data_IF_898876612935
#
_entry.id   IF_898876612935
#
_cell.length_a   1.000
_cell.length_b   1.000
_cell.length_c   1.000
_cell.angle_alpha   90.00
_cell.angle_beta   90.00
_cell.angle_gamma   90.00
#
_symmetry.space_group_name_H-M   'P 1'
#
loop_
_entity.id
_entity.type
_entity.pdbx_description
1 polymer ?
#
# COMPACT_ATOMS: atom_id res chain seq x y z
N UNK A 1 33.84 12.25 1.94
CA UNK A 1 33.79 10.48 1.78
C UNK A 1 33.92 9.94 3.23
N UNK A 2 32.66 9.69 3.70
CA UNK A 2 32.50 8.43 4.74
C UNK A 2 33.16 7.54 4.23
N UNK A 3 34.10 6.78 4.53
CA UNK A 3 33.83 5.48 4.87
C UNK A 3 33.22 4.48 4.95
N UNK A 4 32.41 3.60 4.01
CA UNK A 4 31.74 2.34 4.73
C UNK A 4 32.25 1.71 5.13
N UNK A 5 32.07 0.99 6.57
CA UNK A 5 32.82 0.02 7.53
C UNK A 5 31.67 -0.98 6.45
N UNK A 6 31.89 -2.06 5.71
CA UNK A 6 31.37 -3.33 5.42
C UNK A 6 31.28 -4.06 6.79
N UNK A 7 29.95 -3.90 7.07
CA UNK A 7 30.07 -5.32 8.35
C UNK A 7 30.17 -6.61 7.47
N UNK A 8 31.55 -7.21 7.52
CA UNK A 8 31.71 -8.65 6.80
C UNK A 8 31.17 -9.40 8.22
N UNK A 9 29.65 -10.43 8.03
CA UNK A 9 29.71 -11.17 9.16
C UNK A 9 31.00 -12.42 9.68
N UNK A 10 31.02 -12.15 10.92
CA UNK A 10 32.21 -13.29 11.33
C UNK A 10 32.59 -14.32 10.57
N UNK A 11 33.98 -14.20 10.01
CA UNK A 11 34.20 -15.55 9.38
C UNK A 11 34.10 -16.91 10.47
N UNK A 12 34.29 -16.55 11.64
CA UNK A 12 33.98 -17.61 12.56
C UNK A 12 33.35 -17.45 13.55
N UNK A 13 32.23 -18.12 13.88
CA UNK A 13 31.40 -17.73 15.16
C UNK A 13 32.74 -18.45 16.49
N UNK A 14 32.32 -17.44 17.70
CA UNK A 14 33.42 -17.39 18.65
C UNK A 14 32.88 -18.41 19.19
N UNK A 15 34.50 -19.31 19.49
CA UNK A 15 34.08 -20.50 20.44
C UNK A 15 33.38 -20.32 22.05
N UNK A 16 32.07 -20.49 22.08
CA UNK A 16 31.08 -20.13 22.95
C UNK A 16 31.08 -21.62 24.14
N UNK A 17 30.48 -21.00 25.27
CA UNK A 17 29.94 -21.41 26.54
C UNK A 17 28.68 -22.46 26.30
N UNK A 18 28.54 -23.91 26.41
CA UNK A 18 27.22 -24.49 26.45
C UNK A 18 26.61 -23.79 27.45
N UNK A 19 25.43 -23.81 27.66
CA UNK A 19 24.48 -23.44 28.69
C UNK A 19 23.55 -22.26 29.16
N UNK A 20 23.34 -21.44 27.90
CA UNK A 20 22.87 -20.44 28.00
C UNK A 20 21.58 -19.85 27.64
N UNK A 21 20.76 -19.00 28.49
CA UNK A 21 19.54 -18.30 28.00
C UNK A 21 19.25 -17.70 26.58
N UNK A 22 19.00 -17.39 25.17
CA UNK A 22 18.21 -16.71 24.24
C UNK A 22 17.09 -16.54 24.01
N UNK A 23 16.81 -14.63 23.77
CA UNK A 23 15.70 -14.36 23.86
C UNK A 23 15.86 -13.82 21.92
N UNK A 24 14.59 -14.27 21.46
CA UNK A 24 14.59 -14.61 19.71
C UNK A 24 13.42 -13.53 20.15
N UNK A 25 13.81 -12.15 19.52
CA UNK A 25 12.57 -10.71 19.39
C UNK A 25 11.94 -11.00 18.07
N UNK A 26 10.42 -11.15 17.77
CA UNK A 26 9.59 -11.25 16.76
C UNK A 26 9.23 -9.56 16.23
N UNK A 27 9.37 -8.61 15.32
CA UNK A 27 8.76 -7.82 15.09
C UNK A 27 7.79 -7.73 13.81
N UNK A 28 8.84 -8.18 12.71
CA UNK A 28 8.13 -8.92 11.19
C UNK A 28 8.11 -10.39 11.28
N UNK A 29 8.43 -11.31 10.85
CA UNK A 29 8.98 -12.55 10.49
C UNK A 29 8.24 -13.45 11.56
N UNK A 30 6.87 -13.20 11.75
CA UNK A 30 5.78 -13.89 12.05
C UNK A 30 5.82 -15.56 11.47
N UNK A 31 7.10 -16.15 11.74
CA UNK A 31 7.29 -17.69 11.10
C UNK A 31 8.25 -18.43 11.49
N UNK A 32 8.54 -19.56 11.38
CA UNK A 32 9.16 -20.37 12.18
C UNK A 32 10.21 -21.31 10.73
N UNK A 33 9.67 -21.14 9.27
CA UNK A 33 10.20 -21.81 8.13
C UNK A 33 11.57 -20.79 7.91
N UNK A 34 12.58 -20.35 7.30
CA UNK A 34 13.32 -19.64 6.88
C UNK A 34 13.62 -18.21 8.19
N UNK A 35 13.81 -18.64 8.92
CA UNK A 35 14.09 -17.51 10.03
C UNK A 35 15.12 -18.08 10.95
N UNK A 36 16.28 -17.66 9.79
CA UNK A 36 18.08 -17.39 10.32
C UNK A 36 18.00 -17.27 11.93
N UNK A 37 17.44 -16.27 12.75
CA UNK A 37 17.46 -15.41 13.85
C UNK A 37 16.83 -16.60 14.74
N UNK A 38 15.76 -17.46 14.60
CA UNK A 38 15.27 -18.32 15.56
C UNK A 38 15.93 -19.73 15.72
N UNK A 39 16.44 -19.99 14.49
CA UNK A 39 17.45 -21.17 13.88
C UNK A 39 18.74 -20.40 14.59
N UNK A 40 19.29 -19.78 14.92
CA UNK A 40 20.92 -19.45 15.52
C UNK A 40 20.34 -19.35 17.55
N UNK A 41 19.22 -18.72 17.27
CA UNK A 41 18.96 -19.17 18.84
C UNK A 41 18.71 -20.17 19.03
N UNK A 42 18.16 -21.26 18.55
CA UNK A 42 17.66 -22.26 19.27
C UNK A 42 19.04 -23.55 18.85
N UNK A 43 19.92 -23.25 18.01
CA UNK A 43 21.50 -24.12 18.03
C UNK A 43 22.45 -23.81 19.16
N UNK A 44 22.46 -23.02 19.94
CA UNK A 44 23.33 -22.37 20.82
C UNK A 44 22.83 -22.42 22.28
N UNK A 45 21.38 -22.75 22.57
CA UNK A 45 21.39 -22.16 24.11
C UNK A 45 20.17 -23.48 24.56
N UNK A 46 20.19 -23.04 25.85
CA UNK A 46 19.38 -24.30 26.48
C UNK A 46 17.75 -23.57 27.16
N UNK A 47 17.77 -22.88 26.81
CA UNK A 47 16.60 -22.36 26.99
C UNK A 47 16.21 -21.30 25.59
N UNK A 48 15.02 -21.09 24.96
CA UNK A 48 15.30 -20.07 24.02
C UNK A 48 13.89 -19.33 24.40
N UNK A 49 13.34 -18.20 24.66
CA UNK A 49 12.85 -17.55 24.71
C UNK A 49 11.77 -16.27 23.62
N UNK A 50 10.87 -17.02 22.84
CA UNK A 50 10.03 -16.24 21.55
C UNK A 50 9.24 -15.39 22.06
N UNK A 51 9.69 -13.91 22.41
CA UNK A 51 8.85 -12.50 22.51
C UNK A 51 8.48 -11.83 21.30
N UNK A 52 7.31 -11.50 21.51
CA UNK A 52 7.00 -10.52 20.67
C UNK A 52 6.56 -9.14 21.53
N UNK A 53 6.39 -7.63 21.60
CA UNK A 53 6.19 -6.80 21.99
C UNK A 53 4.95 -5.85 21.30
N UNK A 54 3.69 -5.68 22.08
CA UNK A 54 2.93 -5.32 21.41
C UNK A 54 3.12 -3.30 21.64
N UNK A 55 3.61 -3.16 21.05
CA UNK A 55 3.77 -1.51 21.03
C UNK A 55 2.17 -0.32 20.58
N UNK A 56 1.58 0.16 22.26
CA UNK A 56 0.56 0.60 22.09
C UNK A 56 0.75 1.69 21.36
N UNK A 57 1.05 2.27 20.78
CA UNK A 57 1.19 3.10 19.29
C UNK A 57 0.56 2.89 18.43
N UNK A 58 0.68 1.74 18.01
CA UNK A 58 -0.29 0.93 16.89
C UNK A 58 -0.96 0.11 17.36
N UNK A 59 -1.27 0.23 18.36
CA UNK A 59 -2.91 -1.12 19.11
C UNK A 59 -3.59 -0.18 19.71
N UNK A 60 -3.22 0.71 20.48
CA UNK A 60 -4.37 1.84 21.49
C UNK A 60 -5.42 2.13 20.29
N UNK A 61 -6.66 2.24 20.97
CA UNK A 61 -7.68 2.77 19.86
C UNK A 61 -7.64 3.56 19.78
N UNK A 62 -7.29 4.92 19.07
CA UNK A 62 -7.85 6.24 18.62
C UNK A 62 -8.90 6.76 18.22
N UNK A 63 -10.24 7.26 19.21
CA UNK A 63 -11.11 7.65 18.66
C UNK A 63 -11.13 9.01 17.88
N UNK A 64 -10.32 10.10 17.44
CA UNK A 64 -10.20 10.60 17.06
C UNK A 64 -10.19 10.27 15.37
N UNK A 65 -9.96 9.06 15.02
CA UNK A 65 -9.82 8.57 13.72
C UNK A 65 -11.22 8.45 12.92
N UNK A 66 -10.53 8.54 11.35
CA UNK A 66 -11.66 8.49 10.66
C UNK A 66 -12.57 6.76 10.30
N UNK A 67 -11.62 5.76 11.30
CA UNK A 67 -12.68 4.22 11.40
C UNK A 67 -11.48 3.51 12.27
N UNK A 68 -12.34 2.73 13.32
CA UNK A 68 -11.71 1.87 14.17
C UNK A 68 -10.56 1.84 14.16
N UNK A 69 -9.89 2.12 14.45
CA UNK A 69 -8.54 0.91 14.96
C UNK A 69 -7.83 2.18 15.63
N UNK A 70 -6.16 2.03 15.99
CA UNK A 70 -5.15 2.77 16.68
C UNK A 70 -5.38 3.72 15.57
N UNK A 71 -4.42 5.30 16.03
CA UNK A 71 -3.73 6.34 14.71
C UNK A 71 -2.95 6.11 13.24
N UNK A 72 -2.32 4.76 13.78
CA UNK A 72 -1.81 4.06 12.61
C UNK A 72 -2.26 2.92 12.12
N UNK A 73 -3.03 2.38 12.67
CA UNK A 73 -3.40 0.72 12.18
C UNK A 73 -5.06 0.87 12.36
N UNK A 74 -5.74 0.65 11.01
CA UNK A 74 -6.90 0.38 11.33
C UNK A 74 -7.76 -1.34 11.93
N UNK A 75 -8.74 -1.44 12.26
CA UNK A 75 -8.93 -3.00 12.95
C UNK A 75 -8.68 -3.99 12.06
N UNK A 76 -9.05 -4.39 10.75
CA UNK A 76 -8.40 -5.39 10.03
C UNK A 76 -6.54 -5.42 9.81
N UNK A 77 -6.11 -4.28 9.88
CA UNK A 77 -4.61 -5.00 9.95
C UNK A 77 -4.13 -5.46 11.27
N UNK A 78 -5.00 -4.85 12.07
CA UNK A 78 -4.70 -5.02 13.54
C UNK A 78 -5.09 -6.64 13.95
N UNK A 79 -6.20 -7.10 13.48
CA UNK A 79 -6.84 -8.19 13.95
C UNK A 79 -6.08 -9.20 13.24
N UNK A 80 -5.42 -8.65 11.43
CA UNK A 80 -4.40 -9.98 10.90
C UNK A 80 -3.14 -9.91 11.65
N UNK A 81 -2.73 -9.42 11.97
CA UNK A 81 -1.66 -9.21 13.28
C UNK A 81 -1.78 -10.55 14.03
N UNK A 82 -2.68 -9.96 14.98
CA UNK A 82 -3.56 -11.10 16.13
C UNK A 82 -3.34 -12.34 15.58
N UNK A 83 -4.25 -12.59 14.57
CA UNK A 83 -4.25 -14.03 13.70
C UNK A 83 -2.63 -14.42 13.59
N UNK A 84 -2.09 -13.84 13.15
CA UNK A 84 -0.86 -14.02 13.03
C UNK A 84 0.37 -14.66 13.99
N UNK A 85 -0.10 -13.91 15.07
CA UNK A 85 0.86 -13.95 16.38
C UNK A 85 0.55 -15.38 16.91
N UNK A 86 -1.15 -15.71 16.74
CA UNK A 86 -2.02 -16.85 17.59
C UNK A 86 -1.56 -17.98 16.46
N UNK A 87 -1.70 -18.03 15.26
CA UNK A 87 -0.77 -18.73 14.40
C UNK A 87 0.68 -18.99 14.96
N UNK A 88 1.45 -18.07 15.02
CA UNK A 88 2.88 -18.52 15.55
C UNK A 88 3.02 -19.31 16.93
N UNK A 89 2.34 -18.38 18.01
CA UNK A 89 2.11 -19.30 19.13
C UNK A 89 1.87 -20.65 19.16
N UNK A 90 0.61 -20.71 18.26
CA UNK A 90 0.63 -22.46 18.08
C UNK A 90 1.40 -23.79 17.18
N UNK A 91 2.34 -22.55 16.73
CA UNK A 91 2.84 -23.54 16.02
C UNK A 91 4.59 -23.24 16.54
N UNK A 92 4.74 -22.70 17.24
CA UNK A 92 5.39 -22.76 18.60
C UNK A 92 5.58 -23.83 19.61
N UNK A 93 3.88 -23.52 20.21
CA UNK A 93 3.69 -25.17 20.90
C UNK A 93 3.85 -26.81 20.25
N UNK A 94 3.73 -26.66 19.35
CA UNK A 94 4.31 -27.74 18.54
C UNK A 94 5.28 -28.59 18.39
N UNK A 95 6.14 -27.67 19.03
CA UNK A 95 7.99 -27.59 18.62
C UNK A 95 7.75 -27.73 20.82
N UNK A 96 6.77 -27.53 21.54
CA UNK A 96 7.08 -27.43 22.96
C UNK A 96 7.77 -26.31 23.87
N UNK A 97 7.46 -25.34 22.77
CA UNK A 97 7.45 -24.02 23.26
C UNK A 97 6.49 -23.03 23.60
N UNK A 98 6.76 -21.60 23.45
CA UNK A 98 5.41 -20.68 23.32
C UNK A 98 5.98 -19.44 23.38
N UNK A 99 4.78 -18.24 22.52
CA UNK A 99 5.18 -17.19 22.15
C UNK A 99 4.89 -16.23 23.16
N UNK A 100 5.41 -15.60 23.98
CA UNK A 100 5.71 -14.62 25.47
C UNK A 100 5.26 -13.20 24.22
N UNK A 101 4.13 -12.74 24.84
CA UNK A 101 3.44 -11.12 24.41
C UNK A 101 3.43 -10.85 25.04
N UNK A 102 4.40 -9.99 25.62
CA UNK A 102 4.53 -8.44 26.45
C UNK A 102 3.88 -6.69 25.79
N UNK A 103 3.26 -6.26 26.63
CA UNK A 103 3.02 -4.96 26.25
C UNK A 103 3.70 -3.84 26.90
N UNK A 104 3.99 -2.94 26.07
CA UNK A 104 5.20 -1.59 26.55
C UNK A 104 5.93 -1.08 24.57
N UNK A 105 6.33 -0.12 25.06
CA UNK A 105 7.48 0.76 24.07
C UNK A 105 8.07 -0.60 24.32
N UNK A 106 8.52 -0.96 22.65
CA UNK A 106 9.72 -2.05 22.37
C UNK A 106 11.01 -2.03 23.53
N UNK A 107 11.28 -1.06 23.62
CA UNK A 107 12.66 -1.02 24.08
C UNK A 107 12.90 -0.91 25.57
N UNK A 108 11.88 -0.37 26.17
CA UNK A 108 11.70 -0.20 27.60
C UNK A 108 11.49 -1.90 27.78
N UNK A 109 10.62 -2.58 26.96
CA UNK A 109 10.06 -4.36 27.24
C UNK A 109 11.39 -5.22 27.68
N UNK A 110 12.28 -4.60 26.18
CA UNK A 110 13.19 -5.75 25.96
C UNK A 110 14.20 -5.39 26.85
N UNK A 111 14.74 -4.22 27.36
CA UNK A 111 15.82 -4.03 28.41
C UNK A 111 15.21 -4.69 29.59
N UNK A 112 14.47 -4.25 29.74
CA UNK A 112 13.85 -5.25 31.16
C UNK A 112 13.72 -7.03 30.78
N UNK A 113 13.15 -7.25 29.96
CA UNK A 113 13.47 -8.98 29.88
C UNK A 113 14.93 -9.10 29.79
N UNK A 114 15.78 -8.54 29.23
CA UNK A 114 17.49 -8.96 29.15
C UNK A 114 18.04 -9.28 30.54
N UNK A 115 17.39 -7.76 31.49
CA UNK A 115 17.54 -8.02 32.94
C UNK A 115 17.33 -9.04 33.70
N UNK A 116 16.26 -9.00 33.83
CA UNK A 116 15.18 -10.67 34.43
C UNK A 116 15.37 -11.56 34.45
N UNK A 117 15.68 -12.01 32.71
CA UNK A 117 15.86 -13.43 32.20
C UNK A 117 17.13 -13.63 32.07
N UNK A 118 18.17 -12.89 32.88
CA UNK A 118 19.85 -13.64 32.49
C UNK A 118 19.92 -13.76 31.34
N UNK A 119 19.32 -12.71 30.13
CA UNK A 119 19.42 -13.35 28.49
C UNK A 119 20.73 -12.73 28.20
N UNK A 120 21.61 -13.54 27.49
CA UNK A 120 23.08 -13.39 27.16
C UNK A 120 23.37 -13.65 25.71
N UNK A 121 22.24 -13.54 24.69
CA UNK A 121 22.15 -13.20 23.73
C UNK A 121 20.63 -12.93 23.07
N UNK A 122 20.78 -11.92 22.36
CA UNK A 122 19.41 -11.43 21.59
C UNK A 122 19.22 -11.65 20.21
N UNK A 123 18.27 -12.27 19.30
CA UNK A 123 18.41 -12.52 18.46
C UNK A 123 17.34 -11.34 17.54
N UNK A 124 17.17 -11.21 16.29
CA UNK A 124 16.15 -10.80 15.75
C UNK A 124 16.40 -10.89 13.83
N UNK A 125 15.62 -10.83 13.23
CA UNK A 125 15.91 -11.49 12.06
C UNK A 125 16.77 -10.15 11.03
N UNK A 126 17.65 -10.75 10.33
CA UNK A 126 17.91 -10.51 8.86
C UNK A 126 18.24 -11.99 8.44
N UNK A 127 17.46 -11.49 6.80
CA UNK A 127 16.63 -12.83 6.51
C UNK A 127 17.96 -13.25 5.19
N UNK A 128 18.39 -14.53 5.22
CA UNK A 128 18.42 -15.33 3.78
C UNK A 128 18.66 -16.57 3.97
N UNK A 129 17.44 -17.61 4.06
CA UNK A 129 17.29 -19.10 3.61
C UNK A 129 16.61 -19.77 3.22
N UNK A 130 16.05 -21.24 1.73
CA UNK A 130 14.94 -21.96 1.48
C UNK A 130 15.10 -23.29 1.72
N UNK A 131 14.06 -23.72 2.50
CA UNK A 131 13.65 -25.13 1.79
C UNK A 131 11.85 -25.39 2.18
N UNK A 132 11.71 -26.26 1.16
CA UNK A 132 10.21 -26.87 1.61
C UNK A 132 9.41 -26.74 0.27
N UNK A 133 9.18 -28.11 -0.68
CA UNK A 133 7.93 -27.56 -1.53
C UNK A 133 6.76 -28.57 -1.71
N UNK A 134 5.74 -28.47 -1.59
CA UNK A 134 4.63 -29.36 -1.99
C UNK A 134 3.07 -29.04 -2.10
N UNK A 135 2.47 -28.31 -3.74
CA UNK A 135 1.52 -28.60 -3.92
C UNK A 135 0.99 -27.49 -5.22
N UNK A 136 1.52 -28.66 -6.31
CA UNK A 136 2.54 -27.82 -7.60
C UNK A 136 1.77 -27.95 -8.80
N UNK A 137 1.33 -28.60 -9.23
CA UNK A 137 0.91 -28.72 -10.91
C UNK A 137 0.20 -27.68 -11.21
N UNK A 138 -0.91 -27.30 -10.89
CA UNK A 138 -1.82 -26.01 -11.08
C UNK A 138 -1.46 -24.71 -11.03
N UNK A 139 -0.81 -24.89 -9.88
CA UNK A 139 -0.09 -23.70 -9.18
C UNK A 139 1.01 -23.25 -10.07
N UNK A 140 1.89 -24.25 -10.37
CA UNK A 140 3.56 -24.16 -11.26
C UNK A 140 2.68 -23.62 -12.75
N UNK A 141 1.82 -24.16 -13.57
CA UNK A 141 1.36 -23.24 -15.07
C UNK A 141 1.40 -21.67 -14.84
N UNK A 142 0.35 -21.23 -13.78
CA UNK A 142 0.19 -20.37 -13.28
C UNK A 142 1.40 -19.36 -13.09
N UNK A 143 2.21 -19.86 -12.03
CA UNK A 143 3.23 -19.19 -11.89
C UNK A 143 3.90 -18.77 -13.17
N UNK A 144 4.02 -19.53 -14.00
CA UNK A 144 5.33 -19.53 -15.32
C UNK A 144 4.39 -18.37 -16.16
N UNK A 145 3.30 -18.30 -16.20
CA UNK A 145 2.55 -17.58 -17.18
C UNK A 145 2.29 -16.45 -16.51
N UNK A 146 2.36 -16.31 -15.66
CA UNK A 146 1.63 -15.04 -14.90
C UNK A 146 2.48 -13.53 -15.37
N UNK A 147 1.19 -12.78 -15.54
CA UNK A 147 1.14 -11.10 -15.75
C UNK A 147 0.37 -10.25 -15.28
N UNK A 148 1.68 -9.30 -14.36
CA UNK A 148 0.80 -8.10 -13.53
C UNK A 148 -0.17 -7.23 -14.48
N UNK A 149 0.56 -6.60 -15.37
CA UNK A 149 -0.41 -5.82 -16.33
C UNK A 149 -1.78 -6.19 -16.72
N UNK A 150 -1.60 -7.64 -17.17
CA UNK A 150 -3.17 -8.34 -17.68
C UNK A 150 -4.04 -8.87 -16.61
N UNK A 151 -3.90 -8.69 -15.07
CA UNK A 151 -4.79 -9.31 -14.47
C UNK A 151 -6.29 -7.96 -13.93
N UNK A 152 -7.31 -8.57 -13.51
CA UNK A 152 -8.92 -7.59 -13.63
C UNK A 152 -8.68 -7.42 -12.61
N UNK A 153 -8.81 -6.01 -12.27
CA UNK A 153 -9.41 -4.92 -10.79
C UNK A 153 -10.30 -5.26 -10.18
N UNK A 154 -11.31 -5.85 -11.26
CA UNK A 154 -12.76 -6.07 -11.30
C UNK A 154 -12.83 -7.66 -10.28
N UNK A 155 -12.06 -8.59 -10.76
CA UNK A 155 -12.01 -10.02 -10.19
C UNK A 155 -11.67 -10.04 -8.53
N UNK A 156 -13.08 -9.90 -8.16
CA UNK A 156 -13.43 -9.71 -6.70
C UNK A 156 -13.19 -11.62 -5.92
N UNK A 157 -14.61 -12.55 -6.46
CA UNK A 157 -14.85 -13.65 -6.22
C UNK A 157 -13.25 -14.87 -6.31
N UNK A 158 -12.80 -14.37 -7.44
CA UNK A 158 -11.43 -14.91 -7.45
C UNK A 158 -10.48 -14.43 -7.94
N UNK A 159 -9.72 -13.76 -6.58
CA UNK A 159 -8.51 -12.69 -6.59
C UNK A 159 -7.54 -12.74 -8.40
N UNK A 160 -7.62 -12.02 -9.17
CA UNK A 160 -6.38 -12.26 -10.10
C UNK A 160 -5.11 -12.10 -9.99
N UNK A 161 -5.05 -11.80 -8.44
CA UNK A 161 -3.22 -12.09 -8.18
C UNK A 161 -3.53 -12.53 -6.84
N UNK A 162 -2.08 -13.32 -6.49
CA UNK A 162 -1.64 -13.98 -5.39
C UNK A 162 -2.40 -13.83 -4.01
N UNK A 163 -2.81 -12.58 -3.46
CA UNK A 163 -2.98 -11.79 -2.58
C UNK A 163 -2.05 -12.28 -1.39
N UNK A 164 -1.51 -12.39 -1.65
CA UNK A 164 0.50 -13.04 -0.60
C UNK A 164 0.76 -11.41 0.07
N UNK A 165 0.36 -10.32 -0.26
CA UNK A 165 1.23 -9.39 0.05
C UNK A 165 1.06 -9.00 1.84
N UNK A 166 -0.04 -9.19 2.04
CA UNK A 166 -0.37 -9.40 4.07
C UNK A 166 0.82 -9.79 4.17
N UNK A 167 0.84 -11.14 4.23
CA UNK A 167 1.95 -12.44 4.98
C UNK A 167 3.41 -12.10 4.51
N UNK A 168 3.48 -11.45 3.21
CA UNK A 168 5.36 -10.95 3.25
C UNK A 168 5.25 -9.77 3.79
N UNK A 169 4.35 -8.86 4.01
CA UNK A 169 4.47 -7.76 5.19
C UNK A 169 5.13 -7.96 6.43
N UNK A 170 4.23 -8.64 6.97
CA UNK A 170 3.78 -9.39 8.53
C UNK A 170 5.49 -10.51 7.95
N UNK A 171 6.08 -10.74 7.31
CA UNK A 171 7.23 -11.91 7.31
C UNK A 171 6.39 -13.02 7.42
N UNK A 172 5.04 -13.56 7.56
CA UNK A 172 4.49 -14.82 8.08
C UNK A 172 4.75 -15.49 6.52
N UNK A 173 5.00 -15.17 5.69
CA UNK A 173 5.67 -15.90 4.38
C UNK A 173 7.37 -15.17 4.09
N UNK A 174 8.27 -15.73 3.97
CA UNK A 174 9.56 -15.55 3.66
C UNK A 174 9.43 -15.19 1.94
N UNK A 175 10.03 -13.84 1.78
CA UNK A 175 10.28 -13.45 0.51
C UNK A 175 11.02 -14.22 -0.35
N UNK A 176 12.02 -14.62 0.37
CA UNK A 176 13.62 -16.01 -0.77
C UNK A 176 13.04 -17.21 -0.23
N UNK A 177 11.77 -17.72 0.35
CA UNK A 177 11.90 -19.11 0.04
C UNK A 177 10.85 -18.81 -0.72
N UNK A 178 9.91 -17.64 -0.77
CA UNK A 178 9.04 -17.51 -2.22
C UNK A 178 9.77 -17.00 -3.29
N UNK A 179 10.80 -16.12 -3.39
CA UNK A 179 11.35 -16.63 -4.56
C UNK A 179 12.37 -17.76 -5.42
N UNK A 180 12.29 -18.72 -4.31
CA UNK A 180 13.36 -20.14 -4.79
C UNK A 180 12.10 -21.06 -5.39
N UNK A 181 10.70 -20.30 -4.61
CA UNK A 181 9.67 -21.69 -5.17
C UNK A 181 9.51 -21.02 -6.31
N UNK A 182 9.05 -20.08 -6.94
CA UNK A 182 9.19 -19.54 -8.24
C UNK A 182 10.47 -19.58 -9.02
N UNK A 183 11.58 -19.66 -9.10
CA UNK A 183 12.50 -20.17 -9.79
C UNK A 183 12.54 -21.75 -9.92
N UNK A 184 12.20 -22.55 -9.11
CA UNK A 184 12.41 -23.79 -9.07
C UNK A 184 10.82 -24.24 -10.43
N UNK A 185 10.09 -23.11 -10.25
CA UNK A 185 8.96 -23.51 -11.45
C UNK A 185 9.51 -23.04 -12.75
N UNK A 186 10.11 -21.75 -12.67
CA UNK A 186 10.49 -21.53 -13.84
C UNK A 186 11.74 -22.33 -14.42
N UNK A 187 12.50 -23.36 -13.88
CA UNK A 187 13.16 -24.41 -14.52
C UNK A 187 12.72 -25.42 -14.88
N UNK A 188 11.07 -25.38 -14.86
CA UNK A 188 10.28 -27.02 -15.11
C UNK A 188 9.58 -26.40 -16.45
N UNK A 189 9.65 -24.98 -16.59
CA UNK A 189 8.96 -24.72 -18.01
C UNK A 189 10.16 -23.72 -18.99
N UNK A 190 10.14 -24.62 -20.32
CA UNK A 190 10.79 -24.19 -21.45
C UNK A 190 10.77 -22.77 -21.82
N UNK A 191 9.51 -21.80 -21.68
CA UNK A 191 9.01 -20.23 -21.62
C UNK A 191 8.01 -20.18 -20.58
N UNK A 192 8.34 -18.82 -19.92
CA UNK A 192 7.90 -18.69 -18.64
C UNK A 192 8.01 -16.97 -18.66
N UNK A 193 6.93 -16.27 -17.76
CA UNK A 193 7.06 -14.56 -18.34
C UNK A 193 8.29 -14.38 -17.43
N UNK A 194 8.66 -12.96 -18.28
CA UNK A 194 10.10 -11.88 -17.02
C UNK A 194 10.17 -10.71 -16.36
N UNK A 195 10.33 -10.75 -15.45
CA UNK A 195 10.55 -9.23 -14.83
C UNK A 195 10.37 -8.31 -16.19
N UNK A 196 9.82 -6.94 -16.00
CA UNK A 196 9.11 -6.78 -14.24
C UNK A 196 7.34 -7.04 -14.50
N UNK A 197 6.80 -8.00 -15.04
CA UNK A 197 5.73 -8.33 -15.36
C UNK A 197 5.49 -10.03 -14.91
N UNK A 198 6.47 -10.47 -14.58
CA UNK A 198 6.25 -11.95 -14.39
C UNK A 198 6.13 -11.76 -12.49
N UNK A 199 5.72 -12.83 -11.81
CA UNK A 199 5.34 -12.74 -10.41
C UNK A 199 7.31 -12.71 -9.41
N UNK A 200 8.27 -13.18 -10.39
CA UNK A 200 9.49 -12.83 -10.09
C UNK A 200 10.00 -11.17 -9.87
N UNK A 201 9.06 -10.88 -10.91
CA UNK A 201 9.64 -9.16 -11.50
C UNK A 201 8.22 -8.54 -10.20
N UNK A 202 7.56 -8.98 -9.46
CA UNK A 202 6.63 -8.49 -8.47
C UNK A 202 7.69 -8.83 -7.07
N UNK A 203 8.79 -9.49 -6.96
CA UNK A 203 9.60 -9.27 -5.81
C UNK A 203 10.37 -8.60 -5.92
N UNK A 204 10.89 -8.57 -6.92
CA UNK A 204 12.09 -6.98 -7.64
C UNK A 204 11.50 -5.93 -7.58
N UNK A 205 9.62 -5.68 -7.44
CA UNK A 205 9.66 -4.27 -7.11
C UNK A 205 9.20 -4.24 -5.75
N UNK A 206 9.13 -5.04 -4.99
CA UNK A 206 9.40 -4.62 -3.29
C UNK A 206 10.77 -4.52 -2.90
N UNK A 207 12.16 -4.91 -3.50
CA UNK A 207 13.56 -4.91 -3.10
C UNK A 207 13.63 -3.29 -3.77
N UNK A 208 12.77 -3.02 -5.08
CA UNK A 208 13.59 -1.78 -5.52
C UNK A 208 12.94 -0.73 -4.67
N UNK A 209 11.93 -0.40 -4.20
CA UNK A 209 11.12 0.08 -2.90
C UNK A 209 11.66 0.15 -1.72
N UNK A 210 12.37 -1.15 -1.28
CA UNK A 210 12.92 -1.06 -0.01
C UNK A 210 14.54 -0.59 0.00
N UNK A 211 15.01 -1.08 -1.43
CA UNK A 211 16.45 -0.21 -1.12
C UNK A 211 16.60 1.67 -1.38
N UNK A 212 15.21 1.87 -2.33
CA UNK A 212 15.23 3.19 -2.72
C UNK A 212 14.76 4.19 -1.30
N UNK A 213 14.16 3.40 -0.54
CA UNK A 213 13.74 3.70 0.40
C UNK A 213 14.61 3.94 1.75
N UNK A 214 15.40 3.03 2.03
CA UNK A 214 16.72 2.90 2.63
C UNK A 214 17.17 3.71 2.54
N UNK A 215 17.78 4.02 1.17
CA UNK A 215 18.92 5.14 0.77
C UNK A 215 17.87 6.69 0.49
N UNK A 216 17.49 6.82 1.21
CA UNK A 216 16.81 8.12 0.89
C UNK A 216 15.97 9.30 2.16
N UNK A 217 16.58 9.70 2.50
CA UNK A 217 16.26 10.99 3.61
C UNK A 217 14.44 10.98 3.10
N UNK A 218 13.67 11.38 3.85
CA UNK A 218 12.39 12.06 4.08
C UNK A 218 11.81 10.98 3.12
N UNK A 219 12.29 10.35 2.35
CA UNK A 219 11.38 9.16 1.27
C UNK A 219 9.81 9.54 1.05
N UNK A 220 9.38 9.23 2.45
CA UNK A 220 8.16 9.49 3.16
C UNK A 220 7.34 10.90 3.39
N UNK A 221 7.82 11.57 2.82
CA UNK A 221 7.67 13.42 2.95
C UNK A 221 8.06 13.84 1.54
N UNK A 222 7.60 15.03 1.04
CA UNK A 222 7.60 15.41 -0.14
C UNK A 222 8.97 16.36 0.44
N UNK A 223 8.77 17.51 1.89
CA UNK A 223 9.66 18.49 1.89
C UNK A 223 10.75 17.53 1.76
N UNK A 224 12.09 18.13 2.06
CA UNK A 224 13.53 17.72 1.89
C UNK A 224 13.80 16.42 1.54
N UNK A 225 12.55 15.71 0.68
CA UNK A 225 13.02 14.76 0.02
C UNK A 225 13.79 15.00 -1.50
N UNK A 226 14.59 14.25 -1.55
CA UNK A 226 15.97 14.62 -2.65
C UNK A 226 15.33 13.83 -4.26
N UNK A 227 14.43 13.02 -4.22
CA UNK A 227 13.72 12.52 -5.31
C UNK A 227 12.41 12.77 -5.48
N UNK A 228 11.88 13.63 -4.96
CA UNK A 228 10.33 13.96 -4.80
C UNK A 228 10.33 15.34 -5.72
N UNK A 229 9.41 15.18 -6.33
CA UNK A 229 9.44 16.72 -7.05
C UNK A 229 8.40 17.54 -6.04
N UNK A 230 8.60 18.71 -5.98
CA UNK A 230 8.20 20.03 -5.36
C UNK A 230 6.86 20.39 -5.67
N UNK A 231 5.27 20.36 -5.58
CA UNK A 231 4.57 19.82 -6.02
C UNK A 231 3.10 20.69 -5.59
N UNK A 232 2.70 22.50 -5.58
CA UNK A 232 1.88 22.86 -4.62
C UNK A 232 0.35 22.03 -4.65
N UNK A 233 0.48 20.93 -3.66
CA UNK A 233 -1.02 20.45 -4.15
C UNK A 233 -1.88 21.07 -3.07
N UNK A 234 -3.34 20.83 -3.28
CA UNK A 234 -4.31 21.52 -2.47
C UNK A 234 -4.19 20.62 -1.61
N UNK A 235 -4.93 21.49 -0.37
CA UNK A 235 -5.28 21.10 1.43
C UNK A 235 -6.72 21.22 1.19
N UNK A 236 -7.51 19.97 1.04
CA UNK A 236 -9.25 20.29 0.74
C UNK A 236 -8.98 18.85 1.80
N UNK A 237 -10.07 19.11 2.78
CA UNK A 237 -10.22 18.38 3.85
C UNK A 237 -12.14 17.34 3.17
N UNK A 238 -12.50 18.29 2.81
CA UNK A 238 -14.07 18.19 2.28
C UNK A 238 -13.77 16.82 1.05
N UNK A 239 -12.86 16.95 0.41
CA UNK A 239 -12.37 16.07 -1.16
C UNK A 239 -12.13 14.89 -0.41
N UNK A 240 -11.19 15.30 0.34
CA UNK A 240 -9.82 13.97 1.17
C UNK A 240 -10.80 12.97 1.40
N UNK A 241 -12.05 13.64 2.50
CA UNK A 241 -13.02 12.89 3.13
C UNK A 241 -13.96 12.12 2.63
N UNK A 242 -14.13 12.33 1.24
CA UNK A 242 -15.27 12.27 0.25
C UNK A 242 -14.42 11.00 -0.62
N UNK A 243 -13.41 11.29 -1.07
CA UNK A 243 -12.61 10.24 -1.73
C UNK A 243 -12.65 8.76 -0.37
N UNK A 244 -11.86 9.29 0.78
CA UNK A 244 -11.56 8.30 2.17
C UNK A 244 -12.99 7.61 1.84
N UNK A 245 -14.15 8.38 1.85
CA UNK A 245 -15.16 7.23 2.69
C UNK A 245 -16.18 6.92 1.47
N UNK A 246 -16.07 7.36 0.12
CA UNK A 246 -16.11 6.35 -0.72
C UNK A 246 -17.95 7.14 -1.11
N UNK A 247 -17.02 8.58 -1.00
CA UNK A 247 -18.29 9.13 -1.55
C UNK A 247 -17.88 10.44 -2.38
N UNK A 248 -17.13 10.38 -3.75
CA UNK A 248 -16.95 10.58 -4.75
C UNK A 248 -18.09 11.03 -5.34
N UNK A 249 -18.94 10.33 -6.11
CA UNK A 249 -19.63 10.07 -6.45
C UNK A 249 -19.54 9.28 -7.65
N UNK A 250 -18.71 8.75 -8.10
CA UNK A 250 -17.65 8.00 -9.18
C UNK A 250 -17.79 6.33 -8.36
N UNK A 251 -18.79 5.65 -9.12
CA UNK A 251 -19.02 4.46 -8.56
C UNK A 251 -17.98 3.34 -8.74
N UNK A 252 -16.73 3.67 -9.56
CA UNK A 252 -15.51 2.92 -10.12
C UNK A 252 -14.55 3.29 -8.78
N UNK A 253 -14.01 4.44 -8.34
CA UNK A 253 -13.60 4.67 -7.27
C UNK A 253 -14.45 4.66 -5.92
N UNK A 254 -15.57 4.89 -5.64
CA UNK A 254 -16.21 4.08 -4.13
C UNK A 254 -16.54 3.00 -4.33
N UNK A 255 -16.22 2.41 -5.26
CA UNK A 255 -16.76 0.58 -5.29
C UNK A 255 -15.49 -0.11 -4.35
N UNK A 256 -13.79 0.64 -5.09
CA UNK A 256 -12.54 0.59 -4.93
C UNK A 256 -12.45 0.75 -2.92
N UNK A 257 -12.88 2.53 -3.09
CA UNK A 257 -12.49 2.35 -1.38
C UNK A 257 -13.64 2.26 -0.73
N UNK A 258 -14.60 1.39 -0.62
CA UNK A 258 -15.08 0.42 0.16
C UNK A 258 -14.52 -1.20 0.31
N UNK A 259 -14.22 -1.29 -1.01
CA UNK A 259 -13.72 -2.64 -1.01
C UNK A 259 -12.14 -2.90 0.30
N UNK A 260 -11.61 -1.64 0.13
CA UNK A 260 -10.32 -1.68 0.92
C UNK A 260 -10.45 -1.27 2.10
N UNK A 261 -12.30 -0.61 2.93
CA UNK A 261 -12.67 0.17 3.90
C UNK A 261 -12.43 -1.83 4.59
N UNK A 262 -13.49 -2.38 4.17
CA UNK A 262 -13.74 -3.58 4.42
C UNK A 262 -13.07 -4.96 3.96
N UNK A 263 -11.93 -4.83 3.26
CA UNK A 263 -11.29 -6.12 3.11
C UNK A 263 -9.82 -5.65 3.40
N UNK A 264 -9.35 -4.72 3.73
CA UNK A 264 -7.86 -3.73 3.68
C UNK A 264 -6.99 -4.41 2.65
N UNK A 265 -7.47 -4.62 1.44
CA UNK A 265 -6.64 -4.97 0.29
C UNK A 265 -7.82 -4.53 -0.62
N UNK A 266 -6.85 -4.23 -1.80
CA UNK A 266 -7.49 -3.96 -3.64
C UNK A 266 -6.35 -4.21 -4.18
N UNK A 267 -6.89 -4.12 -5.73
CA UNK A 267 -5.63 -4.60 -6.47
C UNK A 267 -4.86 -3.68 -6.78
N UNK A 268 -3.98 -4.28 -7.34
CA UNK A 268 -3.11 -3.02 -8.16
C UNK A 268 -3.61 -1.86 -8.89
N UNK A 269 -4.32 -2.02 -9.84
CA UNK A 269 -4.88 -1.34 -10.60
C UNK A 269 -5.83 -0.57 -9.95
N UNK A 270 -6.56 -1.17 -9.47
CA UNK A 270 -7.56 -0.41 -8.52
C UNK A 270 -6.88 0.89 -7.66
N UNK A 271 -5.53 0.07 -7.39
CA UNK A 271 -4.80 1.44 -6.09
C UNK A 271 -4.75 2.62 -7.44
N UNK A 272 -4.08 1.73 -8.16
CA UNK A 272 -3.74 3.00 -9.12
C UNK A 272 -4.84 4.27 -9.60
N UNK A 273 -5.82 3.25 -9.73
CA UNK A 273 -6.74 4.29 -9.98
C UNK A 273 -7.04 5.47 -9.41
N UNK A 274 -7.48 5.03 -7.62
CA UNK A 274 -7.85 6.03 -6.71
C UNK A 274 -6.85 6.77 -6.46
N UNK A 275 -5.51 6.44 -6.42
CA UNK A 275 -4.39 7.23 -6.14
C UNK A 275 -4.41 8.08 -7.21
N UNK A 276 -4.28 8.32 -8.45
CA UNK A 276 -4.55 9.00 -9.90
C UNK A 276 -5.42 9.82 -8.86
N UNK A 277 -7.21 9.49 -9.66
CA UNK A 277 -7.93 9.93 -9.11
C UNK A 277 -7.63 11.41 -7.79
N UNK A 278 -7.42 10.92 -6.50
CA UNK A 278 -6.93 11.82 -5.41
C UNK A 278 -6.22 13.40 -5.85
N UNK A 279 -4.73 12.19 -6.61
CA UNK A 279 -3.68 13.09 -6.48
C UNK A 279 -3.80 13.87 -8.03
N UNK A 280 -2.99 13.28 -9.00
CA UNK A 280 -2.65 14.27 -10.64
C UNK A 280 -3.59 14.06 -11.47
N UNK A 281 -4.82 13.25 -11.35
CA UNK A 281 -6.00 12.93 -12.11
C UNK A 281 -6.84 13.79 -12.08
N UNK A 282 -7.29 14.33 -10.79
CA UNK A 282 -8.51 14.56 -10.15
C UNK A 282 -8.82 15.40 -9.36
N UNK A 283 -8.57 15.25 -8.09
CA UNK A 283 -8.77 15.92 -7.13
C UNK A 283 -7.31 17.20 -6.58
N UNK A 284 -6.53 16.54 -6.92
CA UNK A 284 -5.02 17.72 -7.14
C UNK A 284 -4.54 17.55 -5.14
N UNK A 285 -5.32 16.70 -4.21
CA UNK A 285 -4.76 16.68 -3.16
C UNK A 285 -3.27 15.64 -2.90
N UNK A 286 -2.67 16.41 -1.80
CA UNK A 286 -1.24 16.02 -1.42
C UNK A 286 -1.17 14.21 -1.20
N UNK A 287 -0.25 13.63 -1.94
CA UNK A 287 0.09 11.97 -2.42
C UNK A 287 0.27 11.79 -0.39
N UNK A 288 0.95 12.73 0.48
CA UNK A 288 0.69 11.83 1.40
C UNK A 288 -0.36 11.61 2.19
N UNK A 289 -1.37 12.79 2.16
CA UNK A 289 -3.21 12.26 2.60
C UNK A 289 -3.16 10.70 2.04
N UNK A 290 -3.39 10.69 0.76
CA UNK A 290 -3.90 9.68 0.53
C UNK A 290 -2.92 8.27 0.84
N UNK A 291 -1.79 8.53 1.22
CA UNK A 291 -0.63 7.44 1.27
C UNK A 291 -1.09 6.99 3.21
N UNK A 292 -1.27 8.24 4.07
CA UNK A 292 -1.80 7.76 5.41
C UNK A 292 -2.89 7.17 5.32
N UNK A 293 -4.35 7.16 4.47
CA UNK A 293 -5.15 6.50 4.54
C UNK A 293 -5.14 5.55 4.37
N UNK A 294 -4.21 5.06 2.88
CA UNK A 294 -3.51 3.52 2.41
C UNK A 294 -3.18 2.98 3.91
N UNK A 295 -1.95 3.53 4.34
CA UNK A 295 -1.08 2.98 5.46
C UNK A 295 -2.44 2.38 6.66
N UNK A 296 -3.15 3.09 7.03
CA UNK A 296 -4.08 2.55 7.86
C UNK A 296 -5.02 2.01 7.34
N UNK A 297 -4.97 1.54 5.97
CA UNK A 297 -6.65 0.42 5.88
C UNK A 297 -5.61 -0.42 5.20
N UNK A 298 -4.59 -0.83 4.51
CA UNK A 298 -4.43 -1.39 3.77
C UNK A 298 -3.59 -2.47 4.96
N UNK A 299 -4.36 -4.15 5.26
CA UNK A 299 -3.77 -5.02 5.65
C UNK A 299 -1.87 -4.89 5.05
N UNK A 300 -1.70 -5.19 3.75
CA UNK A 300 -0.13 -5.37 3.78
C UNK A 300 0.32 -3.53 3.80
N UNK A 301 -0.15 -2.76 4.41
CA UNK A 301 0.54 -1.61 4.67
C UNK A 301 2.14 -1.59 4.77
N UNK A 302 3.28 -1.25 4.05
CA UNK A 302 4.32 -0.92 4.19
C UNK A 302 5.00 0.11 3.72
N UNK A 303 6.11 0.50 4.68
CA UNK A 303 6.22 1.86 4.24
C UNK A 303 6.77 2.01 3.10
N UNK A 304 8.15 1.40 3.10
CA UNK A 304 8.63 1.73 1.34
C UNK A 304 7.74 1.37 0.13
N UNK A 305 7.11 0.43 0.39
CA UNK A 305 6.34 -0.55 -0.65
C UNK A 305 4.64 1.19 -0.70
N UNK A 306 4.38 1.62 0.28
CA UNK A 306 3.28 2.36 -0.35
C UNK A 306 3.91 3.91 -0.13
N UNK A 307 4.74 4.22 0.13
CA UNK A 307 5.44 5.88 0.19
C UNK A 307 5.88 5.69 -1.41
N UNK A 308 6.17 4.64 -2.02
CA UNK A 308 7.54 4.73 -3.17
C UNK A 308 5.91 4.53 -4.67
N UNK A 309 5.19 3.54 -4.09
CA UNK A 309 4.15 3.87 -5.20
C UNK A 309 2.93 5.05 -5.24
N UNK A 310 2.59 5.51 -3.94
CA UNK A 310 2.28 7.16 -3.91
C UNK A 310 2.57 7.96 -4.69
N UNK A 311 4.11 8.19 -4.41
CA UNK A 311 5.44 9.30 -5.12
C UNK A 311 5.33 8.74 -6.47
N UNK A 312 5.14 7.48 -7.21
CA UNK A 312 4.60 7.32 -8.12
C UNK A 312 3.38 7.47 -9.07
N UNK A 313 2.22 6.91 -8.55
CA UNK A 313 1.04 7.33 -8.94
C UNK A 313 0.90 8.82 -8.85
N UNK A 314 1.16 9.84 -8.14
CA UNK A 314 1.29 11.40 -7.94
C UNK A 314 2.17 12.24 -9.02
N UNK A 315 3.19 10.83 -9.49
CA UNK A 315 4.09 11.46 -10.52
C UNK A 315 5.02 12.37 -10.07
N UNK A 316 5.17 12.23 -8.37
CA UNK A 316 5.95 12.82 -7.67
C UNK A 316 7.55 12.44 -8.11
N UNK A 317 7.80 10.81 -8.19
CA UNK A 317 8.94 10.37 -8.70
C UNK A 317 8.67 9.05 -9.45
N UNK A 318 9.41 8.32 -10.15
CA UNK A 318 9.74 7.42 -11.08
C UNK A 318 9.16 7.25 -11.88
N UNK A 319 7.97 7.64 -12.13
CA UNK A 319 7.08 8.38 -12.94
C UNK A 319 6.46 9.13 -13.43
N UNK A 320 7.13 9.98 -14.84
CA UNK A 320 6.76 11.33 -15.19
C UNK A 320 5.99 11.78 -16.14
N UNK A 321 4.95 10.85 -16.54
CA UNK A 321 4.30 10.69 -17.72
C UNK A 321 2.71 11.26 -17.18
N UNK A 322 2.71 12.49 -16.60
CA UNK A 322 1.23 12.82 -16.01
C UNK A 322 0.28 13.22 -16.28
N UNK A 323 0.23 13.16 -18.22
CA UNK A 323 -0.70 13.14 -18.53
C UNK A 323 -1.59 11.72 -19.25
N UNK A 324 -1.06 10.98 -18.47
CA UNK A 324 -1.71 9.49 -19.03
C UNK A 324 -2.37 9.21 -17.36
N UNK A 325 -3.38 9.84 -17.55
CA UNK A 325 -4.85 9.74 -16.35
C UNK A 325 -5.37 8.85 -16.65
N UNK A 326 -5.74 7.77 -15.35
CA UNK A 326 -6.69 6.65 -15.78
C UNK A 326 -7.90 7.60 -15.16
N UNK A 327 -9.28 7.06 -16.10
CA UNK A 327 -10.49 7.43 -16.09
C UNK A 327 -11.22 6.53 -15.14
N UNK A 328 -11.80 8.03 -14.54
CA UNK A 328 -13.24 6.97 -13.80
C UNK A 328 -14.33 6.34 -13.57
N UNK A 329 -14.41 6.52 -15.04
CA UNK A 329 -15.72 6.40 -16.03
C UNK A 329 -15.12 5.11 -16.68
N UNK A 330 -14.36 5.24 -17.51
CA UNK A 330 -14.10 4.18 -18.72
C UNK A 330 -13.42 2.94 -18.32
N UNK A 331 -12.27 2.93 -16.65
CA UNK A 331 -10.93 2.18 -16.43
C UNK A 331 -12.07 1.38 -16.36
N UNK A 332 -12.87 1.15 -15.30
CA UNK A 332 -13.63 -0.01 -14.62
C UNK A 332 -14.48 -0.65 -15.70
N UNK A 333 -15.18 -0.07 -16.67
CA UNK A 333 -16.12 -0.54 -17.66
C UNK A 333 -15.08 -1.10 -18.68
N UNK A 334 -13.78 -1.38 -18.65
CA UNK A 334 -12.92 -2.52 -19.34
C UNK A 334 -12.70 -3.43 -19.39
N UNK A 335 -12.95 -3.43 -17.88
CA UNK A 335 -12.77 -5.09 -17.20
C UNK A 335 -14.03 -5.75 -17.03
N UNK A 336 -15.10 -4.85 -16.19
CA UNK A 336 -16.21 -5.35 -15.97
C UNK A 336 -17.80 -4.09 -16.62
N UNK A 337 -17.73 -4.51 -17.84
CA UNK A 337 -18.99 -3.60 -18.32
C UNK A 337 -20.34 -3.93 -17.74
N UNK A 338 -20.10 -4.93 -17.06
CA UNK A 338 -21.97 -4.95 -16.52
C UNK A 338 -21.98 -4.51 -14.78
N UNK A 339 -20.60 -4.05 -14.49
CA UNK A 339 -20.57 -2.98 -13.07
C UNK A 339 -20.85 -4.34 -11.84
N UNK A 340 -20.58 -5.76 -12.10
CA UNK A 340 -21.05 -6.72 -11.42
C UNK A 340 -20.06 -6.35 -9.89
N UNK A 341 -18.65 -5.63 -10.12
CA UNK A 341 -17.86 -5.47 -9.17
C UNK A 341 -18.57 -3.88 -8.21
N UNK A 342 -19.27 -2.91 -9.17
CA UNK A 342 -19.59 -1.93 -8.27
C UNK A 342 -20.75 -2.25 -7.37
N UNK A 343 -22.04 -3.66 -8.21
CA UNK A 343 -22.68 -3.72 -7.62
C UNK A 343 -22.88 -4.27 -5.91
N UNK A 344 -21.61 -4.94 -6.29
CA UNK A 344 -21.45 -6.08 -5.18
C UNK A 344 -21.21 -4.94 -3.79
N UNK A 345 -20.09 -4.34 -4.52
CA UNK A 345 -19.39 -3.26 -3.05
C UNK A 345 -20.32 -1.46 -2.90
N UNK A 346 -21.07 -1.64 -3.63
CA UNK A 346 -22.48 -0.65 -3.56
C UNK A 346 -23.78 -0.86 -4.01
N UNK A 347 -24.24 -1.62 -2.88
CA UNK A 347 -25.44 -2.17 -3.07
C UNK A 347 -26.60 -1.23 -3.45
N UNK A 348 -26.41 -0.18 -3.05
CA UNK A 348 -27.15 0.73 -3.44
C UNK A 348 -27.60 0.98 -4.92
N UNK A 349 -26.56 1.07 -5.83
CA UNK A 349 -26.99 1.10 -6.75
C UNK A 349 -26.82 -0.73 -7.62
N UNK A 350 -26.81 -1.77 -6.86
CA UNK A 350 -26.96 -3.23 -7.33
C UNK A 350 -28.16 -3.20 -8.30
N UNK A 351 -29.23 -2.43 -8.57
CA UNK A 351 -30.67 -2.08 -9.81
C UNK A 351 -30.61 -1.20 -10.76
N UNK A 352 -29.12 -0.65 -10.34
CA UNK A 352 -28.88 1.15 -11.98
C UNK A 352 -28.39 0.02 -12.97
N UNK A 353 -29.20 0.24 -13.91
CA UNK A 353 -29.08 -0.41 -15.33
C UNK A 353 -27.48 -0.36 -15.99
N UNK A 354 -27.22 -1.13 -16.79
CA UNK A 354 -25.80 -1.53 -16.94
C UNK A 354 -25.25 -0.03 -17.91
N UNK A 355 -25.75 0.63 -18.25
CA UNK A 355 -25.74 1.54 -19.50
C UNK A 355 -25.35 3.43 -18.61
N UNK A 356 -25.58 3.28 -17.41
CA UNK A 356 -25.49 4.17 -16.31
C UNK A 356 -24.95 3.64 -15.00
N UNK A 357 -24.44 2.55 -14.69
CA UNK A 357 -23.57 1.75 -13.38
C UNK A 357 -22.08 2.81 -13.23
N UNK A 358 -21.54 3.53 -14.19
CA UNK A 358 -20.18 4.35 -14.13
C UNK A 358 -20.28 5.07 -14.15
N UNK A 359 -21.45 6.09 -13.92
CA UNK A 359 -22.01 7.22 -14.18
C UNK A 359 -23.56 7.81 -14.49
N UNK A 360 -23.88 6.89 -12.98
CA UNK A 360 -25.50 7.22 -12.45
C UNK A 360 -26.43 8.06 -12.69
N UNK A 361 -24.99 9.60 -12.06
CA UNK A 361 -26.13 10.75 -12.66
C UNK A 361 -26.48 11.46 -13.93
N UNK A 362 -26.09 10.60 -15.17
CA UNK A 362 -26.56 10.19 -16.42
C UNK A 362 -27.81 9.88 -16.62
N UNK A 363 -28.35 9.10 -15.66
CA UNK A 363 -29.80 8.02 -15.77
C UNK A 363 -30.69 9.46 -15.91
N UNK A 364 -31.77 9.34 -16.61
CA UNK A 364 -32.95 9.86 -15.94
C UNK A 364 -33.63 9.74 -15.20
N UNK A 365 -34.34 10.63 -13.85
CA UNK A 365 -34.88 10.69 -12.62
C UNK A 365 -35.70 9.24 -13.06
N UNK A 366 -36.61 8.98 -14.05
CA UNK A 366 -37.80 7.46 -13.69
C UNK A 366 -36.78 6.43 -14.28
N UNK A 367 -35.47 6.77 -14.66
CA UNK A 367 -35.05 5.33 -14.60
C UNK A 367 -34.21 5.18 -12.70
N UNK A 368 -33.91 6.44 -12.41
CA UNK A 368 -33.18 6.43 -10.85
C UNK A 368 -33.99 5.78 -10.24
N UNK A 369 -35.48 6.59 -9.78
CA UNK A 369 -36.77 6.39 -9.29
C UNK A 369 -37.09 4.16 -9.47
N UNK A 370 -37.16 3.91 -10.83
CA UNK A 370 -36.89 2.49 -11.30
C UNK A 370 -36.03 1.80 -10.43
N UNK A 371 -35.05 2.10 -10.38
CA UNK A 371 -33.63 1.52 -9.96
C UNK A 371 -33.61 1.86 -8.39
N UNK A 372 -34.37 2.55 -7.51
CA UNK A 372 -34.55 2.93 -5.88
C UNK A 372 -33.08 3.67 -5.78
N UNK A 373 -32.84 4.51 -6.44
CA UNK A 373 -31.34 4.84 -6.25
C UNK A 373 -31.40 6.73 -6.58
N UNK A 374 -31.82 7.57 -6.09
CA UNK A 374 -31.91 8.67 -6.47
C UNK A 374 -30.74 9.76 -6.28
N UNK A 375 -30.10 10.31 -6.92
CA UNK A 375 -28.67 10.56 -6.80
C UNK A 375 -28.72 12.11 -6.38
N UNK A 376 -27.70 12.24 -5.16
CA UNK A 376 -27.98 13.85 -4.44
C UNK A 376 -28.56 12.84 -3.44
N UNK A 377 -28.86 12.10 -3.27
CA UNK A 377 -29.46 11.72 -1.56
C UNK A 377 -29.45 10.24 -1.34
N UNK A 378 -29.23 9.21 -2.19
CA UNK A 378 -29.11 7.87 -2.01
C UNK A 378 -27.84 7.42 -2.09
N UNK A 379 -27.19 8.31 -3.31
CA UNK A 379 -25.49 7.92 -3.99
C UNK A 379 -25.43 9.11 -3.92
N UNK A 380 -24.17 9.87 -4.03
CA UNK A 380 -23.80 11.57 -3.89
C UNK A 380 -23.74 11.42 -5.53
N UNK A 381 -24.39 12.93 -6.26
CA UNK A 381 -23.48 13.56 -7.29
C UNK A 381 -21.63 13.27 -7.28
N UNK A 382 -21.36 13.23 -8.32
CA UNK A 382 -20.04 13.63 -8.79
C UNK A 382 -19.34 14.99 -8.00
N UNK A 383 -18.55 14.45 -7.23
CA UNK A 383 -17.82 16.00 -6.49
C UNK A 383 -17.30 16.79 -7.61
N UNK A 384 -16.97 16.17 -8.56
CA UNK A 384 -15.88 17.28 -9.68
C UNK A 384 -16.71 16.33 -10.83
N UNK A 385 -16.19 17.69 -12.17
CA UNK A 385 -16.00 17.11 -13.13
C UNK A 385 -14.82 16.71 -13.99
N UNK A 386 -14.79 15.48 -13.99
CA UNK A 386 -13.44 14.63 -14.15
C UNK A 386 -12.59 15.44 -16.09
N UNK A 387 -13.65 15.65 -17.00
CA UNK A 387 -13.27 16.63 -18.39
C UNK A 387 -12.21 18.06 -17.93
N UNK A 388 -13.16 18.84 -16.45
CA UNK A 388 -12.60 20.08 -16.16
C UNK A 388 -11.11 19.73 -15.57
N UNK A 389 -11.57 18.85 -14.08
CA UNK A 389 -10.67 18.69 -13.10
C UNK A 389 -9.45 18.37 -13.80
N UNK A 390 -9.34 17.20 -14.51
CA UNK A 390 -8.36 16.72 -15.66
C UNK A 390 -7.39 17.08 -16.50
N UNK A 391 -7.51 18.08 -16.74
CA UNK A 391 -7.31 19.41 -17.98
C UNK A 391 -6.74 20.38 -16.87
N UNK A 392 -7.02 20.47 -15.15
CA UNK A 392 -6.62 21.25 -14.58
C UNK A 392 -5.54 21.03 -14.51
N UNK A 393 -5.74 19.89 -14.02
CA UNK A 393 -4.59 19.00 -12.73
C UNK A 393 -3.16 18.68 -13.67
N UNK A 394 -3.64 18.82 -15.18
CA UNK A 394 -2.50 18.33 -16.35
C UNK A 394 -1.63 20.07 -16.12
N UNK A 395 -2.76 20.58 -16.20
CA UNK A 395 -2.05 22.45 -16.09
C UNK A 395 -1.07 22.42 -15.16
N UNK A 396 -1.75 22.11 -14.18
CA UNK A 396 -0.93 22.61 -12.49
C UNK A 396 0.29 21.46 -12.67
N UNK A 397 0.24 20.61 -13.08
CA UNK A 397 1.49 19.66 -13.03
C UNK A 397 2.29 20.05 -14.10
N UNK A 398 2.25 20.51 -15.06
CA UNK A 398 2.76 21.15 -16.20
C UNK A 398 3.90 22.34 -15.94
N UNK A 399 2.83 23.39 -15.16
CA UNK A 399 3.30 24.41 -13.96
C UNK A 399 4.91 23.89 -13.23
N UNK A 400 4.48 23.19 -12.21
CA UNK A 400 4.97 22.52 -11.09
C UNK A 400 6.60 22.09 -11.49
N UNK A 401 6.37 21.11 -13.04
CA UNK A 401 7.30 20.41 -13.30
C UNK A 401 8.30 21.27 -13.78
N UNK A 402 7.87 22.49 -14.65
CA UNK A 402 8.83 23.27 -14.98
C UNK A 402 9.24 24.29 -13.87
N UNK A 403 8.83 24.80 -12.81
CA UNK A 403 9.42 25.03 -11.96
C UNK A 403 10.54 24.51 -11.17
N UNK A 404 10.20 22.94 -11.10
CA UNK A 404 11.08 21.81 -10.51
C UNK A 404 12.32 21.90 -11.66
N UNK A 405 12.51 22.23 -12.84
CA UNK A 405 12.96 21.97 -13.82
C UNK A 405 13.96 23.48 -14.13
N UNK A 406 13.28 24.31 -13.72
CA UNK A 406 14.22 25.90 -13.50
C UNK A 406 14.62 25.85 -12.14
N UNK A 407 14.57 25.42 -11.28
CA UNK A 407 15.12 25.75 -10.15
C UNK A 407 15.99 24.48 -9.79
N UNK A 408 16.21 23.31 -10.48
CA UNK A 408 17.30 21.99 -10.72
C UNK A 408 16.94 21.38 -9.48
N UNK A 409 15.88 21.45 -9.21
CA UNK A 409 15.04 20.15 -7.92
C UNK A 409 15.47 20.88 -6.80
N UNK A 410 15.71 22.29 -6.66
CA UNK A 410 15.95 22.56 -5.38
C UNK A 410 14.70 23.91 -5.68
N UNK A 411 13.61 23.58 -5.13
CA UNK A 411 12.26 24.43 -4.80
C UNK A 411 12.52 24.82 -3.49
N UNK A 412 12.30 25.96 -3.37
CA UNK A 412 12.14 26.92 -1.92
C UNK A 412 9.97 26.58 -1.69
N UNK A 413 9.92 26.82 -0.67
CA UNK A 413 8.67 27.39 0.35
C UNK A 413 8.45 28.49 -0.65
N UNK A 414 8.67 29.42 -0.65
CA UNK A 414 8.05 30.37 -1.51
C UNK A 414 7.93 30.54 -3.22
N UNK A 415 8.66 29.42 -3.61
CA UNK A 415 8.70 29.56 -4.92
C UNK A 415 7.17 28.64 -5.17
N UNK A 416 7.13 27.91 -4.17
CA UNK A 416 5.40 26.93 -4.23
C UNK A 416 4.74 28.03 -4.05
N UNK A 417 4.95 28.64 -2.79
CA UNK A 417 3.76 30.01 -2.83
C UNK A 417 3.86 30.23 -3.84
N UNK A 418 4.40 31.09 -4.25
CA UNK A 418 4.62 31.91 -5.70
C UNK A 418 3.71 31.22 -6.79
N UNK A 419 4.12 30.07 -7.14
CA UNK A 419 3.37 28.93 -8.37
C UNK A 419 1.96 28.51 -7.76
N UNK A 420 1.66 28.81 -6.45
CA UNK A 420 0.36 28.48 -5.95
C UNK A 420 -0.85 29.43 -6.17
N UNK A 421 0.11 30.53 -6.05
CA UNK A 421 -1.10 32.04 -6.32
C UNK A 421 -1.26 31.84 -7.64
N UNK A 422 -0.39 31.67 -8.44
CA UNK A 422 -0.08 32.19 -10.05
C UNK A 422 -1.31 30.99 -10.44
N UNK A 423 -1.32 29.88 -10.10
CA UNK A 423 -2.09 28.70 -10.76
C UNK A 423 -3.46 28.92 -10.50
N UNK A 424 -3.71 29.61 -9.22
CA UNK A 424 -5.05 29.30 -8.44
C UNK A 424 -6.22 30.87 -9.42
N UNK A 425 -5.05 31.94 -9.21
CA UNK A 425 -5.67 33.47 -9.82
C UNK A 425 -6.06 32.95 -11.60
N UNK A 426 -5.12 31.80 -11.94
CA UNK A 426 -5.75 31.09 -13.27
C UNK A 426 -7.03 30.55 -13.33
N UNK A 427 -7.05 29.96 -12.86
CA UNK A 427 -8.77 28.78 -12.02
C UNK A 427 -9.67 29.66 -12.11
N UNK A 428 -9.65 30.56 -11.46
CA UNK A 428 -10.58 31.90 -11.12
C UNK A 428 -10.83 32.73 -12.22
N UNK A 429 -10.00 33.08 -12.78
CA UNK A 429 -9.85 33.36 -14.07
C UNK A 429 -10.48 32.83 -15.44
N UNK A 430 -9.98 31.65 -15.81
CA UNK A 430 -10.52 30.61 -16.88
C UNK A 430 -12.13 30.60 -15.96
N UNK A 431 -12.66 30.36 -14.74
CA UNK A 431 -14.11 29.58 -14.07
C UNK A 431 -14.61 31.49 -15.12
N UNK A 432 -14.48 32.73 -14.66
CA UNK A 432 -15.20 34.04 -14.57
C UNK A 432 -15.22 33.93 -16.29
N UNK A 433 -14.22 33.76 -17.19
CA UNK A 433 -14.45 33.98 -18.97
C UNK A 433 -15.86 32.88 -19.14
N UNK A 434 -15.66 31.84 -18.67
CA UNK A 434 -16.73 30.72 -18.70
C UNK A 434 -17.84 30.71 -18.57
N UNK A 435 -17.83 31.66 -18.07
CA UNK A 435 -19.40 32.23 -17.34
C UNK A 435 -19.98 33.24 -18.06
N UNK A 436 -19.32 34.16 -18.07
CA UNK A 436 -19.33 35.12 -19.28
C UNK A 436 -19.87 34.47 -20.93
N UNK A 437 -19.20 33.42 -21.34
CA UNK A 437 -19.60 32.99 -22.98
C UNK A 437 -20.64 31.91 -22.65
N UNK A 438 -21.42 31.61 -21.52
CA UNK A 438 -22.39 30.87 -21.44
C UNK A 438 -23.81 31.94 -21.50
N UNK A 439 -23.72 33.40 -21.78
CA UNK A 439 -24.99 34.42 -21.08
C UNK A 439 -24.63 35.23 -22.51
N UNK A 440 -24.28 34.40 -23.60
CA UNK A 440 -24.51 35.55 -24.47
C UNK A 440 -25.49 34.10 -26.10
#
# INVERSE_FOLDING_TARGET
MQTFTRFSPPSSYPNMTPGSNSLIWFRKGLRIHDNPALEYAAKTSTHVYPLFVIDPHYMKPDPTAFSPGSKLAGLNRIRFLLESLLDLDSNLKKLGSRLLVLHGEPGEVLIRCLKEWDIKRLCFEYDTDPYYQSLDAKVKEWVAKFEKPNTDPSAFLKPATTMLSPYLKFGCLSSRYFYQCIKEIEKEFKNHTSPPVSLLGQLYWRDFFYTVGFGTPNFDCMRGNKICRQIPWNNDDELLAAWRDARTGFPWIDAIMVQLRKWGWIHHLARHSVACFLTRGDLFIHWEKGRDVFERLLVDSDWAINNGNWLWLSCSSFFYQYHRIYSPISFGKKYDPSGAYIRHFLPVLKDMPKEYIYEPWTAPLSIQKKANCIIGKDYPKPVISHETASKECKGKMAAAYELNKKQNGKVSDEDLQNLRTQVGDRSQVTSSRRLKQKLI
#
